data_IF_693265975228
#
_entry.id   IF_693265975228
#
_cell.length_a   1.000
_cell.length_b   1.000
_cell.length_c   1.000
_cell.angle_alpha   90.00
_cell.angle_beta   90.00
_cell.angle_gamma   90.00
#
_symmetry.space_group_name_H-M   'P 1'
#
loop_
_entity.id
_entity.type
_entity.pdbx_description
1 polymer ?
#
# COMPACT_ATOMS: atom_id res chain seq x y z
N UNK A 1 16.08 12.53 4.18
CA UNK A 1 14.94 11.52 4.09
C UNK A 1 14.18 11.50 3.40
N UNK A 2 14.50 11.00 2.35
CA UNK A 2 13.89 11.04 0.66
C UNK A 2 13.51 10.21 -0.26
N UNK A 3 13.48 8.93 0.76
CA UNK A 3 13.08 7.29 -0.28
C UNK A 3 11.82 6.91 -0.09
N UNK A 4 11.82 7.33 -1.81
CA UNK A 4 9.86 6.47 -2.02
C UNK A 4 9.63 5.58 -1.83
N UNK A 5 10.48 4.41 -1.90
CA UNK A 5 10.27 2.80 -1.81
C UNK A 5 11.07 2.49 -0.36
N UNK A 6 10.70 1.02 0.11
CA UNK A 6 11.07 0.45 1.03
C UNK A 6 12.87 0.13 1.03
N UNK A 7 13.25 -0.37 0.11
CA UNK A 7 14.44 -0.87 -0.68
C UNK A 7 14.94 -0.28 -1.54
N UNK A 8 16.67 -0.26 -1.91
CA UNK A 8 16.80 -0.34 -3.15
C UNK A 8 16.69 0.92 -4.28
N UNK A 9 15.95 1.98 -4.00
CA UNK A 9 15.18 3.06 -4.96
C UNK A 9 14.36 2.55 -5.55
N UNK A 10 13.64 1.66 -5.40
CA UNK A 10 12.65 1.74 -6.46
C UNK A 10 11.57 0.35 -6.39
N UNK A 11 10.68 0.38 -6.73
CA UNK A 11 9.22 -0.65 -6.45
C UNK A 11 10.26 -2.01 -6.55
N UNK A 12 10.05 -2.60 -4.98
CA UNK A 12 10.12 -3.97 -5.02
C UNK A 12 9.09 -4.97 -4.13
N UNK A 13 9.12 -6.21 -4.58
CA UNK A 13 8.11 -7.08 -2.99
C UNK A 13 8.23 -6.52 -1.75
N UNK A 14 9.17 -5.59 -1.10
CA UNK A 14 9.06 -5.12 -0.11
C UNK A 14 8.06 -4.41 0.06
N UNK A 15 7.79 -3.70 -0.88
CA UNK A 15 6.54 -2.35 -1.34
C UNK A 15 5.06 -3.29 -1.08
N UNK A 16 5.47 -4.36 -1.72
CA UNK A 16 3.90 -5.08 -2.20
C UNK A 16 3.53 -5.45 -0.46
N UNK A 17 4.61 -6.49 0.17
CA UNK A 17 4.07 -7.36 1.25
C UNK A 17 3.96 -6.18 2.31
N UNK A 18 4.57 -5.30 2.68
CA UNK A 18 4.56 -4.39 3.62
C UNK A 18 3.28 -3.34 3.48
N UNK A 19 2.76 -3.00 1.98
CA UNK A 19 1.47 -2.14 2.09
C UNK A 19 0.11 -2.83 2.66
N UNK A 20 0.42 -4.25 2.29
CA UNK A 20 -1.00 -4.65 1.99
C UNK A 20 -1.01 -4.83 3.78
N UNK A 21 -0.10 -5.16 5.05
CA UNK A 21 -0.34 -4.66 6.41
C UNK A 21 -0.86 -3.49 6.63
N UNK A 22 -0.11 -2.25 5.97
CA UNK A 22 -1.02 -0.81 6.36
C UNK A 22 -2.92 -0.80 6.05
N UNK A 23 -2.50 -1.34 4.26
CA UNK A 23 -4.28 -1.56 3.58
C UNK A 23 -5.18 -2.00 4.15
N UNK A 24 -4.47 -3.26 5.20
CA UNK A 24 -5.40 -3.67 6.33
C UNK A 24 -6.11 -2.96 7.68
N UNK A 25 -5.00 -2.47 8.34
CA UNK A 25 -4.97 -1.44 8.95
C UNK A 25 -5.79 -0.32 8.66
N UNK A 26 -5.83 0.12 7.30
CA UNK A 26 -6.75 1.09 6.99
C UNK A 26 -8.31 0.55 6.89
N UNK A 27 -8.60 -0.37 6.16
CA UNK A 27 -9.47 -1.26 6.40
C UNK A 27 -10.91 -1.63 7.91
N UNK A 28 -9.45 -1.21 9.01
CA UNK A 28 -9.70 -1.94 10.05
C UNK A 28 -9.65 -0.84 10.38
N UNK A 29 -9.86 0.58 9.94
CA UNK A 29 -9.68 1.58 11.12
C UNK A 29 -8.43 2.23 12.12
N UNK A 30 -7.39 1.36 11.96
CA UNK A 30 -6.37 1.36 13.26
C UNK A 30 -5.12 2.79 12.14
N UNK A 31 -5.35 3.79 12.68
CA UNK A 31 -5.02 4.93 12.31
C UNK A 31 -3.43 5.21 12.81
N UNK A 32 -3.28 4.53 13.98
CA UNK A 32 -2.09 4.71 14.37
C UNK A 32 -1.10 4.27 13.75
N UNK A 33 -0.85 3.83 12.63
CA UNK A 33 -0.35 3.05 11.28
C UNK A 33 0.41 4.07 10.95
N UNK A 34 -0.28 5.20 10.32
CA UNK A 34 -0.60 6.66 9.40
C UNK A 34 0.56 7.39 9.83
N UNK A 35 1.65 7.29 10.55
CA UNK A 35 2.75 8.25 10.58
C UNK A 35 2.98 8.70 9.77
N UNK A 36 3.36 9.93 9.57
CA UNK A 36 3.54 10.25 8.49
C UNK A 36 4.39 10.14 7.19
N UNK A 37 5.48 9.41 7.30
CA UNK A 37 6.36 8.65 6.38
C UNK A 37 5.94 7.89 5.96
N UNK A 38 4.86 7.10 6.35
CA UNK A 38 4.25 5.05 5.90
C UNK A 38 2.90 5.96 5.35
N UNK A 39 2.18 6.90 5.39
CA UNK A 39 1.29 7.71 4.77
C UNK A 39 2.03 8.13 3.36
N UNK A 40 3.07 9.00 3.34
CA UNK A 40 3.28 9.25 2.17
C UNK A 40 3.85 8.20 1.18
N UNK A 41 4.48 7.05 1.70
CA UNK A 41 4.80 6.08 1.08
C UNK A 41 3.46 5.28 0.51
N UNK A 42 2.36 5.19 1.84
CA UNK A 42 1.65 4.28 1.22
C UNK A 42 0.56 4.67 -0.10
N UNK A 43 0.14 6.38 0.08
CA UNK A 43 -0.64 7.04 -0.54
C UNK A 43 0.14 7.05 -2.29
N UNK A 44 1.29 6.85 -2.21
CA UNK A 44 2.52 6.97 -3.59
C UNK A 44 1.83 5.10 -4.03
N UNK A 45 1.90 4.22 -3.05
CA UNK A 45 1.67 2.83 -3.80
C UNK A 45 0.39 2.61 -3.89
N UNK A 46 -1.14 3.19 -3.33
CA UNK A 46 -2.13 3.15 -3.73
C UNK A 46 -2.51 3.85 -4.66
N UNK A 47 -2.18 5.15 -5.07
CA UNK A 47 -2.31 5.77 -6.29
C UNK A 47 -1.92 5.13 -8.01
N UNK A 48 -1.57 3.96 -6.91
CA UNK A 48 -1.01 3.37 -8.33
C UNK A 48 -1.93 2.86 -9.50
N UNK A 49 -2.26 2.75 -10.53
CA UNK A 49 -3.20 1.74 -11.72
C UNK A 49 -3.13 0.72 -11.20
N UNK A 50 -2.00 -0.45 -10.76
CA UNK A 50 -2.18 -2.07 -10.62
C UNK A 50 -2.30 -1.65 -9.42
N UNK A 51 -2.68 -1.22 -8.48
CA UNK A 51 -2.97 -1.64 -7.18
C UNK A 51 -5.00 -1.46 -6.99
N UNK A 52 -4.83 -0.22 -7.69
CA UNK A 52 -6.62 0.17 -8.33
C UNK A 52 -7.41 -0.92 -8.90
N UNK A 53 -6.70 -1.58 -10.27
CA UNK A 53 -7.43 -2.65 -10.18
C UNK A 53 -7.11 -3.82 -9.27
N UNK A 54 -6.47 -4.00 -8.52
CA UNK A 54 -6.15 -4.77 -7.58
C UNK A 54 -7.62 -5.17 -7.01
N UNK A 55 -7.39 -4.19 -6.20
CA UNK A 55 -8.96 -3.31 -5.02
C UNK A 55 -9.98 -3.86 -5.75
N UNK A 56 -9.95 -3.07 -7.19
CA UNK A 56 -11.66 -3.26 -7.63
C UNK A 56 -11.69 -5.03 -7.82
N UNK A 57 -10.89 -6.11 -8.12
CA UNK A 57 -11.19 -7.43 -7.83
C UNK A 57 -10.99 -8.01 -6.82
N UNK A 58 -11.51 -7.45 -5.41
CA UNK A 58 -11.27 -8.02 -4.38
C UNK A 58 -12.46 -8.52 -4.01
N UNK A 59 -13.33 -8.25 -4.43
CA UNK A 59 -14.92 -8.72 -4.28
C UNK A 59 -15.39 -9.39 -5.05
N UNK A 60 -14.70 -9.42 -6.78
CA UNK A 60 -15.35 -10.55 -7.14
C UNK A 60 -15.02 -12.04 -7.54
N UNK A 61 -16.15 -12.43 -6.74
CA UNK A 61 -16.22 -14.19 -6.68
C UNK A 61 -15.92 -14.74 -8.58
N UNK A 62 -15.20 -15.65 -8.10
CA UNK A 62 -14.74 -16.60 -9.54
C UNK A 62 -15.92 -16.93 -9.68
N UNK A 63 -16.53 -16.83 -10.89
CA UNK A 63 -17.46 -17.65 -11.61
C UNK A 63 -16.79 -19.46 -11.84
#
# INVERSE_FOLDING_TARGET
DSREYLCSNRFTIADICVSYAIYLAKTLQIEEAFKPNIKRWTDMLFNRESFKRAIARRYVSPE
#
